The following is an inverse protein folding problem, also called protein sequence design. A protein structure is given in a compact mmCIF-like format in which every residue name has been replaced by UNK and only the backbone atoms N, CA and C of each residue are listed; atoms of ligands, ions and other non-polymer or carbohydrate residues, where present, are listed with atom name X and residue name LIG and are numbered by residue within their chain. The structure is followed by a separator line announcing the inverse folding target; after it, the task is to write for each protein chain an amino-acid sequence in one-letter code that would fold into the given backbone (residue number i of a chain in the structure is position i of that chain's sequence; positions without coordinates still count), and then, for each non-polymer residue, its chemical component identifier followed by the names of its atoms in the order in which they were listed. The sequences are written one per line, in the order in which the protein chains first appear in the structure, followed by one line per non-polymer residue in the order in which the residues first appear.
data_IF_106789882899
#
_entry.id   IF_106789882899
#
_cell.length_a   1.000
_cell.length_b   1.000
_cell.length_c   1.000
_cell.angle_alpha   90.00
_cell.angle_beta   90.00
_cell.angle_gamma   90.00
#
_symmetry.space_group_name_H-M   'P 1'
#
loop_
_entity.id
_entity.type
_entity.pdbx_description
1 polymer ?
#
# COMPACT_ATOMS: atom_id res chain seq x y z
N UNK A 1 30.44 32.78 47.74
CA UNK A 1 29.95 31.25 48.25
C UNK A 1 29.21 30.76 46.74
N UNK A 2 30.06 29.59 46.05
CA UNK A 2 29.26 29.34 44.76
C UNK A 2 28.76 27.68 45.21
N UNK A 3 27.12 27.72 44.50
CA UNK A 3 26.19 26.62 44.32
C UNK A 3 26.52 26.28 43.17
N UNK A 4 27.06 25.45 42.72
CA UNK A 4 26.88 24.83 41.60
C UNK A 4 25.75 23.27 41.89
N UNK A 5 24.44 23.56 40.69
CA UNK A 5 23.67 22.80 41.12
C UNK A 5 23.78 22.25 39.77
N UNK A 6 23.39 20.17 39.78
CA UNK A 6 23.74 19.53 39.11
C UNK A 6 23.04 19.47 37.74
N UNK A 7 23.90 19.71 36.94
CA UNK A 7 23.06 18.62 35.53
C UNK A 7 22.43 17.30 35.86
N UNK A 8 20.90 17.62 35.25
CA UNK A 8 20.34 16.58 35.54
C UNK A 8 20.00 16.31 33.48
N UNK A 9 20.47 15.96 33.03
CA UNK A 9 20.14 15.48 31.41
C UNK A 9 18.95 14.31 32.05
N UNK A 10 17.56 14.95 31.59
CA UNK A 10 16.41 13.99 31.31
C UNK A 10 16.11 14.31 29.96
N UNK A 11 16.69 14.24 29.42
CA UNK A 11 16.32 13.94 27.74
C UNK A 11 15.91 12.56 27.27
N UNK A 12 14.46 12.31 28.10
CA UNK A 12 13.68 11.50 27.99
C UNK A 12 13.51 11.70 25.57
N UNK A 13 14.14 11.17 25.04
CA UNK A 13 14.16 10.57 23.49
C UNK A 13 12.79 9.67 23.54
N UNK A 14 11.52 9.69 23.82
CA UNK A 14 10.15 9.12 23.50
C UNK A 14 10.79 8.74 22.16
N UNK A 15 11.21 8.28 21.21
CA UNK A 15 11.33 7.86 19.66
C UNK A 15 10.87 6.50 19.98
N UNK A 16 9.50 6.44 19.95
CA UNK A 16 8.93 5.10 19.61
C UNK A 16 7.58 5.10 18.71
N UNK A 17 7.64 4.94 17.70
CA UNK A 17 6.19 5.11 16.50
C UNK A 17 6.24 5.75 16.13
N UNK A 18 7.10 6.07 14.64
CA UNK A 18 6.96 6.98 13.65
C UNK A 18 5.67 6.44 12.69
N UNK A 19 4.08 6.48 13.29
CA UNK A 19 3.30 6.53 12.60
C UNK A 19 4.10 6.86 11.20
N UNK A 20 4.09 5.61 10.19
CA UNK A 20 4.50 5.77 8.65
C UNK A 20 3.23 6.09 8.15
N UNK A 21 2.51 7.43 8.28
CA UNK A 21 1.84 8.32 7.75
C UNK A 21 2.20 8.06 6.18
N UNK A 22 1.66 7.85 5.33
CA UNK A 22 1.84 7.72 3.63
C UNK A 22 1.16 9.30 3.39
N UNK A 23 1.67 9.76 2.15
CA UNK A 23 0.63 10.86 1.30
C UNK A 23 -0.92 11.15 2.18
N UNK A 24 -1.53 10.30 1.82
CA UNK A 24 -3.11 10.26 2.25
C UNK A 24 -3.49 10.45 3.65
N UNK A 25 -2.77 10.52 4.83
CA UNK A 25 -2.68 10.59 6.17
C UNK A 25 -3.03 8.89 6.42
N UNK A 26 -3.31 8.03 5.65
CA UNK A 26 -3.82 6.48 6.50
C UNK A 26 -2.55 6.45 6.37
N UNK A 27 -2.63 5.28 8.30
CA UNK A 27 -1.43 4.46 8.59
C UNK A 27 -1.23 3.18 8.11
N UNK A 28 -0.15 2.64 8.12
CA UNK A 28 0.22 1.36 7.67
C UNK A 28 0.00 0.52 9.40
N UNK A 29 -0.22 -0.90 8.83
CA UNK A 29 -1.05 -1.97 9.57
C UNK A 29 0.64 -2.70 9.93
N UNK A 30 1.01 -2.65 10.98
CA UNK A 30 2.54 -3.66 11.49
C UNK A 30 2.02 -5.07 11.00
N UNK A 31 3.07 -5.96 10.77
CA UNK A 31 2.94 -7.00 11.06
C UNK A 31 3.58 -7.65 12.26
N UNK A 32 3.01 -8.98 12.34
CA UNK A 32 3.60 -9.70 13.39
C UNK A 32 4.69 -10.36 13.04
N UNK A 33 5.88 -11.29 14.15
CA UNK A 33 6.78 -12.18 13.48
C UNK A 33 6.77 -13.25 14.36
N UNK A 34 6.57 -13.92 13.38
CA UNK A 34 6.29 -15.64 13.99
C UNK A 34 7.58 -16.12 13.20
N UNK A 35 8.57 -16.76 14.16
CA UNK A 35 9.89 -17.48 13.27
C UNK A 35 10.52 -16.23 12.61
N UNK A 36 10.80 -15.10 13.10
CA UNK A 36 11.52 -14.32 12.09
C UNK A 36 10.89 -13.90 10.91
N UNK A 37 9.65 -14.21 10.52
CA UNK A 37 8.89 -14.10 9.23
C UNK A 37 8.14 -12.91 9.71
N UNK A 38 7.35 -11.83 8.79
CA UNK A 38 6.38 -11.00 8.58
C UNK A 38 5.59 -11.69 8.31
N UNK A 39 4.17 -11.58 9.52
CA UNK A 39 2.83 -12.50 8.97
C UNK A 39 1.84 -11.52 9.16
N UNK A 40 0.87 -11.21 8.24
CA UNK A 40 0.03 -10.02 8.85
C UNK A 40 -1.59 -10.90 7.63
N UNK A 41 -2.74 -10.28 8.52
CA UNK A 41 -3.91 -10.75 8.24
C UNK A 41 -3.96 -10.21 6.33
N UNK A 42 -4.81 -10.78 5.48
CA UNK A 42 -5.17 -10.21 4.21
C UNK A 42 -5.30 -9.24 4.42
N UNK A 43 -6.24 -8.49 5.11
CA UNK A 43 -7.39 -7.53 5.02
C UNK A 43 -6.18 -6.39 5.69
N UNK A 44 -5.22 -6.49 6.32
CA UNK A 44 -4.15 -5.73 6.48
C UNK A 44 -3.39 -5.34 5.81
N UNK A 45 -3.02 -6.15 4.93
CA UNK A 45 -1.79 -6.08 3.90
C UNK A 45 -2.57 -5.99 2.22
N UNK A 46 -3.58 -5.78 2.36
CA UNK A 46 -4.41 -5.49 1.04
C UNK A 46 -4.52 -3.21 1.24
N UNK A 47 -4.97 -3.38 3.41
CA UNK A 47 -5.00 -2.15 3.20
C UNK A 47 -3.52 -1.61 3.10
N UNK A 48 -2.54 -2.18 3.38
CA UNK A 48 -1.10 -1.59 3.36
C UNK A 48 -0.93 -1.78 1.69
N UNK A 49 -1.69 -2.44 0.81
CA UNK A 49 -1.23 -2.38 -0.12
C UNK A 49 -1.59 -1.20 -1.15
N UNK A 50 -3.03 -0.68 -0.77
CA UNK A 50 -3.50 0.29 -1.24
C UNK A 50 -2.67 1.67 -0.74
N UNK A 51 -2.57 1.74 0.83
CA UNK A 51 -2.10 2.79 1.00
C UNK A 51 -0.22 3.24 -0.44
N UNK A 52 0.56 2.19 0.25
CA UNK A 52 1.92 2.20 -0.59
C UNK A 52 1.98 2.16 -1.60
N UNK A 53 0.99 1.30 -2.66
CA UNK A 53 1.25 1.49 -4.10
C UNK A 53 0.07 2.21 -5.22
N UNK A 54 -1.11 2.09 -4.49
CA UNK A 54 -2.15 3.11 -5.01
C UNK A 54 -0.83 4.61 -5.64
N UNK A 55 -0.37 5.38 -4.63
CA UNK A 55 -0.14 6.77 -5.27
C UNK A 55 1.17 6.36 -6.17
N UNK A 56 2.06 5.66 -6.50
CA UNK A 56 2.97 5.01 -7.05
C UNK A 56 2.34 4.66 -8.59
N UNK A 57 0.83 3.83 -8.20
CA UNK A 57 0.31 3.46 -9.50
C UNK A 57 -0.05 5.12 -10.23
N UNK A 58 -0.13 5.89 -9.56
CA UNK A 58 -1.03 7.17 -10.31
C UNK A 58 0.31 8.08 -10.52
N UNK A 59 1.48 8.32 -9.99
CA UNK A 59 2.17 9.38 -10.38
C UNK A 59 4.22 8.77 -10.73
N UNK A 60 3.93 7.12 -10.87
CA UNK A 60 5.48 7.26 -11.09
C UNK A 60 5.41 6.83 -12.49
N UNK A 61 5.75 7.61 -13.78
CA UNK A 61 5.70 7.70 -14.65
C UNK A 61 6.68 6.18 -15.85
N UNK A 62 7.10 5.19 -14.37
CA UNK A 62 7.37 3.84 -14.87
C UNK A 62 6.40 2.78 -14.41
N UNK A 63 5.69 3.38 -14.27
CA UNK A 63 4.31 2.32 -13.62
C UNK A 63 3.43 2.16 -15.11
N UNK A 64 3.49 0.62 -15.06
CA UNK A 64 2.88 0.45 -16.11
C UNK A 64 1.41 0.86 -16.46
N UNK A 65 0.98 1.16 -15.33
CA UNK A 65 -0.43 1.74 -15.09
C UNK A 65 -0.78 2.92 -15.71
N UNK A 66 0.35 4.03 -15.07
CA UNK A 66 0.25 5.13 -15.72
C UNK A 66 0.14 5.31 -17.06
N UNK A 67 0.96 4.74 -17.90
CA UNK A 67 1.14 4.64 -19.32
C UNK A 67 -0.49 4.62 -20.12
N UNK A 68 -1.49 3.40 -19.61
CA UNK A 68 -2.55 3.06 -20.14
C UNK A 68 -3.68 3.97 -19.86
N UNK A 69 -3.38 4.55 -18.29
CA UNK A 69 -4.68 5.17 -18.01
C UNK A 69 -4.55 6.48 -18.73
N UNK A 70 -6.20 6.82 -18.99
CA UNK A 70 -6.73 8.15 -19.51
C UNK A 70 -7.72 8.75 -19.17
N UNK A 71 -7.93 8.25 -17.57
CA UNK A 71 -9.09 9.50 -17.15
C UNK A 71 -8.26 10.46 -16.86
N UNK A 72 -8.78 11.16 -16.09
CA UNK A 72 -8.04 12.83 -15.30
C UNK A 72 -7.35 12.37 -14.45
N UNK A 73 -6.39 12.95 -14.11
CA UNK A 73 -5.26 12.85 -13.10
C UNK A 73 -5.91 12.65 -11.77
N UNK A 74 -6.57 13.25 -11.48
CA UNK A 74 -7.62 13.77 -10.04
C UNK A 74 -8.21 12.54 -9.60
N UNK A 75 -8.64 11.83 -10.54
CA UNK A 75 -9.35 10.35 -10.24
C UNK A 75 -8.53 8.81 -10.33
N UNK A 76 -6.87 9.26 -10.71
CA UNK A 76 -6.60 8.32 -10.84
C UNK A 76 -6.93 7.33 -9.04
N UNK A 77 -6.21 7.81 -8.23
CA UNK A 77 -6.17 7.21 -6.74
C UNK A 77 -8.01 6.77 -6.42
N UNK A 78 -8.88 7.09 -6.54
CA UNK A 78 -10.36 6.82 -6.65
C UNK A 78 -10.31 5.25 -7.95
N UNK A 79 -10.16 5.66 -8.86
CA UNK A 79 -9.81 4.29 -10.19
C UNK A 79 -9.40 3.20 -9.13
N UNK A 80 -8.58 3.62 -9.53
CA UNK A 80 -7.43 2.32 -8.99
C UNK A 80 -7.62 1.78 -7.72
N UNK A 81 -7.66 2.76 -6.49
CA UNK A 81 -8.17 1.95 -5.43
C UNK A 81 -9.55 1.13 -5.53
N UNK A 82 -11.28 1.43 -6.77
CA UNK A 82 -12.04 0.31 -6.63
C UNK A 82 -11.55 -0.46 -7.55
N UNK A 83 -10.61 -0.49 -8.23
CA UNK A 83 -10.13 -1.30 -8.81
C UNK A 83 -9.72 -2.38 -8.40
N UNK A 84 -8.81 -1.99 -7.29
CA UNK A 84 -8.20 -2.94 -6.25
C UNK A 84 -9.40 -3.72 -5.18
N UNK A 85 -10.22 -3.43 -4.48
CA UNK A 85 -11.54 -4.04 -4.38
C UNK A 85 -12.50 -4.59 -5.15
N UNK A 86 -12.79 -4.28 -6.67
CA UNK A 86 -13.02 -5.21 -7.50
C UNK A 86 -12.77 -6.53 -7.57
N UNK A 87 -11.03 -6.50 -7.49
CA UNK A 87 -9.95 -7.73 -7.75
C UNK A 87 -9.97 -8.65 -6.58
N UNK A 88 -10.16 -7.57 -5.45
CA UNK A 88 -10.05 -8.87 -4.01
C UNK A 88 -11.87 -9.03 -4.03
N UNK A 89 -13.13 -8.59 -4.70
CA UNK A 89 -14.30 -9.58 -4.71
C UNK A 89 -13.99 -10.87 -6.01
N UNK A 90 -13.77 -10.35 -7.30
CA UNK A 90 -13.79 -11.23 -8.00
C UNK A 90 -12.99 -12.34 -7.57
N UNK A 91 -12.66 -13.21 -8.89
CA UNK A 91 -11.99 -14.69 -8.95
C UNK A 91 -10.57 -14.78 -8.35
N UNK A 92 -9.73 -13.30 -7.66
CA UNK A 92 -8.51 -13.68 -7.48
C UNK A 92 -8.60 -13.72 -5.75
N UNK A 93 -9.70 -13.21 -5.58
CA UNK A 93 -9.88 -13.62 -3.78
C UNK A 93 -9.37 -15.33 -3.69
N UNK A 94 -9.51 -16.57 -3.87
CA UNK A 94 -8.94 -17.52 -3.99
C UNK A 94 -7.64 -17.37 -3.84
N UNK A 95 -6.94 -16.28 -4.40
CA UNK A 95 -4.88 -16.44 -5.04
C UNK A 95 -4.56 -15.81 -3.96
N UNK A 96 -5.23 -14.93 -3.14
CA UNK A 96 -4.70 -14.50 -1.65
C UNK A 96 -4.61 -14.82 -1.23
N UNK A 97 -3.66 -15.49 0.10
CA UNK A 97 -3.71 -16.25 0.99
C UNK A 97 -4.11 -15.45 1.89
N UNK A 98 -5.27 -16.08 3.45
CA UNK A 98 -5.79 -15.42 4.56
C UNK A 98 -5.19 -14.34 4.95
N UNK A 99 -3.70 -15.47 5.29
CA UNK A 99 -2.77 -14.62 5.77
C UNK A 99 -1.22 -14.59 5.33
N UNK A 100 -0.22 -13.53 5.27
CA UNK A 100 0.33 -13.52 4.00
C UNK A 100 1.77 -13.62 5.23
N UNK A 101 2.79 -15.00 4.54
CA UNK A 101 3.72 -14.90 5.47
C UNK A 101 5.19 -14.63 4.43
N UNK A 102 6.24 -14.06 4.70
CA UNK A 102 6.63 -13.38 4.50
C UNK A 102 6.68 -12.84 3.51
N UNK A 103 8.26 -11.66 2.73
CA UNK A 103 8.25 -10.82 1.51
C UNK A 103 7.71 -11.70 0.46
N UNK A 104 8.27 -12.77 -0.15
CA UNK A 104 7.99 -13.84 -1.37
C UNK A 104 6.15 -14.06 -1.02
N UNK A 105 5.67 -14.36 -0.47
CA UNK A 105 3.91 -14.52 -0.47
C UNK A 105 3.28 -13.17 -0.91
N UNK A 106 4.17 -11.75 0.16
CA UNK A 106 3.66 -10.66 0.01
C UNK A 106 3.77 -10.19 -1.40
N UNK A 107 5.00 -10.35 -2.28
CA UNK A 107 5.55 -10.20 -3.13
C UNK A 107 4.31 -10.43 -4.65
N UNK A 108 4.23 -12.02 -4.44
CA UNK A 108 3.47 -12.59 -5.61
C UNK A 108 1.66 -12.61 -5.20
N UNK A 109 1.40 -11.71 -3.96
CA UNK A 109 0.11 -11.50 -3.89
C UNK A 109 0.12 -9.78 -4.81
N UNK A 110 1.30 -9.12 -4.69
CA UNK A 110 1.34 -7.96 -5.09
C UNK A 110 0.85 -8.03 -6.91
N UNK A 111 2.37 -8.53 -6.89
CA UNK A 111 2.07 -8.95 -8.75
C UNK A 111 1.06 -8.99 -9.38
N UNK A 112 0.02 -10.88 -8.30
CA UNK A 112 -1.16 -10.83 -9.00
C UNK A 112 -2.59 -9.95 -8.89
N UNK A 113 -1.93 -8.94 -7.56
CA UNK A 113 -3.26 -7.80 -7.44
C UNK A 113 -2.72 -6.52 -8.44
N UNK A 114 -1.77 -6.41 -8.79
CA UNK A 114 -1.26 -5.13 -9.89
C UNK A 114 -1.57 -5.68 -11.19
N UNK A 115 -1.74 -7.27 -11.35
CA UNK A 115 -1.83 -7.66 -13.08
C UNK A 115 -3.48 -7.67 -13.07
N UNK A 116 -4.04 -7.74 -11.84
CA UNK A 116 -5.70 -7.48 -12.09
C UNK A 116 -6.48 -6.29 -12.19
N UNK A 117 -5.91 -5.44 -11.49
CA UNK A 117 -5.98 -4.27 -11.85
C UNK A 117 -5.77 -3.40 -13.51
N UNK A 118 -4.53 -3.40 -13.56
CA UNK A 118 -4.51 -3.49 -15.53
C UNK A 118 -5.21 -3.97 -15.87
N UNK A 119 -5.65 -5.21 -16.11
CA UNK A 119 -6.30 -6.10 -17.14
C UNK A 119 -7.45 -5.40 -16.64
N UNK A 120 -8.03 -5.29 -15.73
CA UNK A 120 -9.53 -4.86 -15.13
C UNK A 120 -9.80 -3.56 -15.96
N UNK A 121 -9.09 -2.76 -15.39
CA UNK A 121 -9.16 -1.35 -16.34
C UNK A 121 -9.09 -1.79 -17.73
N UNK A 122 -8.44 -2.15 -18.97
CA UNK A 122 -7.98 -2.34 -20.08
C UNK A 122 -9.62 -2.81 -20.81
N UNK A 123 -9.80 -4.02 -19.67
CA UNK A 123 -11.34 -4.74 -19.91
C UNK A 123 -12.68 -3.41 -20.34
N UNK A 124 -12.41 -2.94 -19.08
CA UNK A 124 -13.36 -1.44 -19.00
C UNK A 124 -13.91 -0.75 -20.36
N UNK A 125 -13.10 -0.65 -21.25
CA UNK A 125 -13.03 0.25 -22.53
C UNK A 125 -12.37 1.62 -21.93
N UNK A 126 -12.47 1.81 -20.72
CA UNK A 126 -11.86 3.59 -20.55
C UNK A 126 -10.56 3.48 -20.76
N UNK A 127 -9.73 2.93 -21.58
CA UNK A 127 -8.40 3.45 -22.01
C UNK A 127 -8.63 3.65 -23.63
N UNK A 128 -9.54 2.98 -24.35
CA UNK A 128 -10.20 4.35 -25.60
C UNK A 128 -10.42 5.44 -25.49
N UNK A 129 -10.00 6.33 -26.49
CA UNK A 129 -10.00 7.55 -26.59
C UNK A 129 -11.04 7.72 -27.46
N UNK A 130 -11.86 9.14 -26.48
CA UNK A 130 -13.59 9.39 -26.97
C UNK A 130 -13.19 9.43 -28.13
N UNK A 131 -14.19 8.54 -29.19
CA UNK A 131 -14.60 9.05 -30.67
C UNK A 131 -15.60 10.15 -30.65
#
# INVERSE_FOLDING_TARGET
MKKVLLFTTSLMISMSLAETLDSTGETLREPEYIDGQPVIPREDWVHNFKVSSVPGLCTDPQAGFVLVYKGAPEDCYATVRTLIDKCMEGPLDSNIPKMIRGFPMAYAAGENLGRCVLTAYLASGANEPAR
#
